data_IF_147121887750
#
_entry.id   IF_147121887750
#
_cell.length_a   1.000
_cell.length_b   1.000
_cell.length_c   1.000
_cell.angle_alpha   90.00
_cell.angle_beta   90.00
_cell.angle_gamma   90.00
#
_symmetry.space_group_name_H-M   'P 1'
#
loop_
_entity.id
_entity.type
_entity.pdbx_description
1 polymer ?
#
# COMPACT_ATOMS: atom_id res chain seq x y z
N UNK A 1 -16.44 8.67 -5.77
CA UNK A 1 -15.39 7.27 -5.72
C UNK A 1 -14.67 7.06 -6.95
N UNK A 2 -15.38 6.88 -8.49
CA UNK A 2 -14.39 6.35 -9.09
C UNK A 2 -13.28 7.75 -9.59
N UNK A 3 -13.79 8.94 -9.40
CA UNK A 3 -13.04 10.05 -9.56
C UNK A 3 -11.78 10.17 -8.51
N UNK A 4 -11.93 9.82 -7.00
CA UNK A 4 -10.76 9.38 -6.45
C UNK A 4 -9.58 8.08 -6.64
N UNK A 5 -10.43 7.60 -7.22
CA UNK A 5 -9.71 5.97 -7.39
C UNK A 5 -8.51 6.59 -8.83
N UNK A 6 -9.13 7.50 -9.84
CA UNK A 6 -8.30 8.30 -10.93
C UNK A 6 -7.53 9.08 -10.56
N UNK A 7 -7.85 9.75 -9.62
CA UNK A 7 -6.66 10.45 -8.44
C UNK A 7 -5.54 9.88 -8.21
N UNK A 8 -5.74 8.98 -7.27
CA UNK A 8 -4.80 7.70 -6.90
C UNK A 8 -4.02 6.79 -7.71
N UNK A 9 -4.47 6.60 -9.26
CA UNK A 9 -3.89 6.32 -10.15
C UNK A 9 -2.61 6.84 -10.56
N UNK A 10 -2.98 7.83 -10.84
CA UNK A 10 -2.44 9.69 -11.80
C UNK A 10 -0.81 9.82 -11.01
N UNK A 11 -1.80 10.03 -8.97
CA UNK A 11 -0.37 10.31 -8.20
C UNK A 11 0.35 9.45 -8.07
N UNK A 12 -0.27 7.67 -8.31
CA UNK A 12 1.07 6.94 -8.30
C UNK A 12 1.78 6.61 -9.33
N UNK A 13 1.43 6.80 -10.84
CA UNK A 13 2.31 6.91 -11.91
C UNK A 13 2.82 8.11 -12.43
N UNK A 14 2.77 9.21 -11.67
CA UNK A 14 3.81 10.11 -11.14
C UNK A 14 5.45 9.99 -10.92
N UNK A 15 5.20 8.08 -10.02
CA UNK A 15 6.61 7.86 -9.91
C UNK A 15 6.71 6.36 -9.55
N UNK A 16 6.50 5.31 -10.83
CA UNK A 16 5.46 4.23 -10.98
C UNK A 16 6.91 3.34 -10.44
N UNK A 17 8.35 3.30 -10.12
CA UNK A 17 9.39 2.76 -10.09
C UNK A 17 9.29 3.15 -8.49
N UNK A 18 9.32 4.21 -7.82
CA UNK A 18 9.58 4.13 -6.36
C UNK A 18 7.98 3.42 -5.49
N UNK A 19 7.12 3.73 -6.46
CA UNK A 19 6.04 3.32 -6.11
C UNK A 19 5.93 1.49 -6.10
N UNK A 20 6.52 1.34 -7.07
CA UNK A 20 6.67 -0.36 -6.74
C UNK A 20 7.35 -0.95 -5.73
N UNK A 21 8.71 0.03 -5.91
CA UNK A 21 9.60 -0.58 -4.56
C UNK A 21 9.07 -0.68 -3.68
N UNK A 22 8.39 0.72 -3.18
CA UNK A 22 7.27 0.90 -1.74
C UNK A 22 6.50 0.00 -1.54
N UNK A 23 5.35 -0.76 -2.61
CA UNK A 23 4.39 -1.94 -2.82
C UNK A 23 5.38 -3.00 -2.11
N UNK A 24 6.31 -3.29 -2.98
CA UNK A 24 7.19 -4.46 -2.83
C UNK A 24 7.37 -4.37 -1.28
N UNK A 25 8.23 -3.75 -0.66
CA UNK A 25 8.90 -3.97 0.65
C UNK A 25 7.50 -3.69 1.69
N UNK A 26 6.57 -3.13 1.26
CA UNK A 26 5.34 -2.59 2.37
C UNK A 26 4.53 -3.95 2.25
N UNK A 27 4.50 -5.07 0.79
CA UNK A 27 4.10 -6.13 0.56
C UNK A 27 4.32 -7.36 1.59
N UNK A 28 5.78 -6.96 1.42
CA UNK A 28 6.49 -8.11 2.03
C UNK A 28 6.80 -8.14 3.91
N UNK A 29 6.71 -6.86 4.59
CA UNK A 29 6.27 -6.46 5.55
C UNK A 29 4.73 -6.76 6.57
N UNK A 30 4.19 -6.09 5.22
CA UNK A 30 2.80 -7.07 5.89
C UNK A 30 2.67 -8.49 5.96
N UNK A 31 3.10 -9.21 5.23
CA UNK A 31 2.72 -10.48 4.90
C UNK A 31 3.80 -11.27 6.16
N UNK A 32 4.71 -10.50 6.42
CA UNK A 32 5.31 -11.47 7.44
C UNK A 32 5.24 -10.83 8.76
N UNK A 33 4.16 -9.55 8.84
CA UNK A 33 3.46 -9.47 10.16
C UNK A 33 2.31 -10.31 10.34
N UNK A 34 2.05 -10.48 9.57
CA UNK A 34 0.77 -11.61 9.41
C UNK A 34 1.20 -12.88 9.31
N UNK A 35 1.78 -13.38 8.44
CA UNK A 35 1.82 -14.95 8.33
C UNK A 35 3.64 -15.06 8.61
N UNK A 36 3.93 -15.05 9.54
CA UNK A 36 5.24 -14.78 10.21
C UNK A 36 6.22 -16.44 9.63
N UNK A 37 5.55 -17.37 9.49
CA UNK A 37 6.26 -18.36 9.17
C UNK A 37 5.63 -19.02 7.55
N UNK A 38 4.63 -18.17 7.49
CA UNK A 38 4.42 -18.89 5.90
C UNK A 38 5.23 -18.49 5.01
N UNK A 39 5.03 -19.50 3.90
CA UNK A 39 5.75 -19.52 2.83
C UNK A 39 4.93 -18.68 1.55
N UNK A 40 4.89 -17.47 1.63
CA UNK A 40 4.57 -16.64 0.81
C UNK A 40 5.32 -16.86 -0.56
N UNK A 41 5.07 -16.80 -1.83
CA UNK A 41 5.67 -16.27 -2.63
C UNK A 41 6.27 -14.73 -3.22
N UNK A 42 6.87 -14.98 -3.93
CA UNK A 42 7.48 -13.28 -4.26
C UNK A 42 6.43 -12.81 -4.76
N UNK A 43 5.21 -13.43 -5.86
CA UNK A 43 4.19 -13.05 -6.42
C UNK A 43 3.26 -12.21 -5.45
N UNK A 44 3.22 -13.13 -4.69
CA UNK A 44 2.23 -12.64 -3.71
C UNK A 44 1.96 -11.58 -2.99
N UNK A 45 3.62 -11.43 -2.35
CA UNK A 45 4.01 -9.87 -2.08
C UNK A 45 3.81 -8.57 -2.79
N UNK A 46 4.05 -8.90 -3.87
CA UNK A 46 4.13 -8.05 -5.05
C UNK A 46 2.31 -7.93 -5.33
N UNK A 47 1.43 -8.45 -5.26
CA UNK A 47 0.28 -8.09 -5.62
C UNK A 47 -0.30 -7.58 -3.80
N UNK A 48 0.12 -7.96 -2.81
CA UNK A 48 -0.60 -7.55 -1.36
C UNK A 48 0.01 -6.04 -0.97
N UNK A 49 1.13 -5.77 -1.76
CA UNK A 49 1.82 -4.33 -1.83
C UNK A 49 1.19 -3.54 -2.41
N UNK A 50 0.65 -4.15 -4.24
CA UNK A 50 0.49 -3.43 -4.73
C UNK A 50 -1.30 -2.90 -4.34
N UNK A 51 -2.19 -3.92 -4.26
CA UNK A 51 -3.37 -3.56 -3.80
C UNK A 51 -3.54 -2.88 -2.12
N UNK A 52 -2.61 -3.07 -1.27
CA UNK A 52 -2.36 -2.26 0.48
C UNK A 52 -2.47 -1.26 -0.18
N UNK A 53 -0.88 -0.49 -1.07
CA UNK A 53 -0.67 0.58 -1.30
C UNK A 53 -1.85 1.48 -2.00
N UNK A 54 -2.39 0.68 -3.07
CA UNK A 54 -3.94 1.41 -3.84
C UNK A 54 -4.94 1.69 -2.92
N UNK A 55 -5.07 1.26 -1.56
CA UNK A 55 -6.36 0.78 -0.84
C UNK A 55 -5.91 1.91 0.07
N UNK A 56 -4.65 2.04 0.60
CA UNK A 56 -4.33 2.94 2.04
C UNK A 56 -3.97 4.31 1.27
N UNK A 57 -3.90 4.87 0.07
CA UNK A 57 -4.03 5.90 -0.82
C UNK A 57 -5.22 6.31 -1.20
N UNK A 58 -6.14 5.41 -1.41
CA UNK A 58 -7.64 5.63 -1.81
C UNK A 58 -8.14 6.29 -0.49
N UNK A 59 -7.82 5.82 0.61
CA UNK A 59 -8.43 6.43 1.99
C UNK A 59 -7.29 7.60 2.85
N UNK A 60 -6.42 7.74 2.13
CA UNK A 60 -5.70 9.26 2.70
C UNK A 60 -6.64 10.33 1.31
N UNK A 61 -6.46 10.23 0.17
CA UNK A 61 -7.50 10.40 -0.77
C UNK A 61 -8.77 11.38 -0.09
N UNK A 62 -9.23 10.05 0.05
CA UNK A 62 -10.85 9.72 0.22
C UNK A 62 -11.19 10.84 1.72
N UNK A 63 -10.53 10.72 2.60
CA UNK A 63 -10.54 11.63 3.96
C UNK A 63 -9.86 12.97 3.60
N UNK A 64 -9.47 13.55 2.45
CA UNK A 64 -8.04 14.71 1.93
C UNK A 64 -7.15 15.21 2.95
N UNK A 65 -7.10 14.02 3.26
CA UNK A 65 -5.26 13.79 4.38
C UNK A 65 -4.11 14.06 3.24
N UNK A 66 -4.09 14.00 1.80
CA UNK A 66 -3.34 14.35 0.66
C UNK A 66 -3.13 15.79 0.63
N UNK A 67 -4.06 16.86 0.85
CA UNK A 67 -3.60 17.90 0.71
C UNK A 67 -2.89 18.76 1.90
N UNK A 68 -3.10 18.02 3.32
CA UNK A 68 -2.42 18.19 4.14
C UNK A 68 -0.67 18.06 4.15
N UNK A 69 -0.69 16.47 3.42
CA UNK A 69 0.50 15.88 3.02
C UNK A 69 1.40 16.87 2.09
N UNK A 70 0.94 17.45 1.09
CA UNK A 70 1.44 18.42 0.01
C UNK A 70 2.13 19.39 0.66
N UNK A 71 1.71 20.20 1.78
CA UNK A 71 2.68 21.30 2.92
C UNK A 71 3.96 20.55 3.11
N UNK A 72 3.98 19.29 3.49
CA UNK A 72 5.25 18.69 3.88
C UNK A 72 5.64 17.27 3.05
N UNK A 73 6.47 18.19 1.90
CA UNK A 73 7.02 17.29 0.99
C UNK A 73 8.14 16.08 1.38
N UNK A 74 8.76 16.90 2.47
CA UNK A 74 10.00 16.05 3.26
C UNK A 74 9.02 14.79 3.89
N UNK A 75 8.35 14.85 4.70
CA UNK A 75 7.39 13.34 5.54
C UNK A 75 6.74 13.00 4.06
N UNK A 76 6.42 12.98 2.88
CA UNK A 76 5.73 12.80 2.17
C UNK A 76 5.73 11.15 2.03
N UNK A 77 7.28 10.69 1.22
CA UNK A 77 7.81 9.61 0.86
C UNK A 77 7.70 8.69 2.51
N UNK A 78 7.90 8.96 3.58
CA UNK A 78 7.69 7.87 4.70
C UNK A 78 6.11 7.82 4.75
N UNK A 79 5.32 9.04 4.90
CA UNK A 79 3.68 8.90 4.94
C UNK A 79 3.17 7.90 3.77
N UNK A 80 3.81 7.52 2.47
CA UNK A 80 3.35 6.77 1.77
C UNK A 80 3.83 5.38 1.57
N UNK A 81 4.74 5.10 2.53
CA UNK A 81 5.62 3.99 3.12
C UNK A 81 4.62 3.30 4.19
N UNK A 82 4.55 4.29 5.36
CA UNK A 82 3.33 4.03 6.46
C UNK A 82 1.56 3.45 5.82
N UNK A 83 1.51 4.51 4.41
CA UNK A 83 0.23 4.48 4.23
C UNK A 83 -0.20 2.71 3.53
N UNK A 84 1.13 2.23 2.71
CA UNK A 84 1.27 1.29 1.86
C UNK A 84 1.43 -0.10 3.02
N UNK A 85 2.03 0.18 3.76
CA UNK A 85 2.37 -0.83 5.31
C UNK A 85 1.05 -1.16 5.54
N UNK A 86 0.55 -0.21 6.13
CA UNK A 86 -1.20 -0.38 7.05
C UNK A 86 -2.11 -1.04 5.90
N UNK A 87 -1.83 -0.44 4.35
CA UNK A 87 -2.79 -1.22 3.90
C UNK A 87 -2.04 -2.54 3.29
N UNK A 88 -1.39 -2.70 3.23
CA UNK A 88 -0.75 -4.36 3.14
C UNK A 88 -0.86 -5.28 4.05
N UNK A 89 -0.22 -4.94 5.30
CA UNK A 89 -1.17 -5.47 6.59
C UNK A 89 -2.46 -6.25 6.50
N UNK A 90 -3.31 -4.97 6.11
CA UNK A 90 -5.07 -5.43 6.01
C UNK A 90 -5.53 -6.21 4.96
N UNK A 91 -5.05 -6.13 3.64
CA UNK A 91 -4.75 -7.34 2.33
C UNK A 91 -4.16 -8.27 3.12
N UNK A 92 -2.69 -8.78 3.66
CA UNK A 92 -2.54 -10.15 4.23
C UNK A 92 -2.99 -10.84 4.85
N UNK A 93 -3.74 -9.51 5.82
CA UNK A 93 -4.62 -9.84 6.86
C UNK A 93 -6.26 -11.18 6.18
N UNK A 94 -6.83 -10.24 5.60
CA UNK A 94 -7.52 -10.83 4.78
C UNK A 94 -7.60 -12.07 3.84
N UNK A 95 -6.61 -12.14 3.55
CA UNK A 95 -6.08 -13.58 2.75
C UNK A 95 -5.73 -14.30 3.66
N UNK A 96 -4.91 -14.46 4.17
CA UNK A 96 -4.36 -15.11 5.49
C UNK A 96 -6.32 -15.70 6.27
N UNK A 97 -6.67 -14.92 6.56
CA UNK A 97 -7.94 -15.39 7.27
C UNK A 97 -8.77 -16.41 6.23
N UNK A 98 -8.80 -15.57 5.04
CA UNK A 98 -9.42 -16.75 3.77
C UNK A 98 -8.91 -18.30 3.64
N UNK A 99 -7.71 -17.96 3.56
CA UNK A 99 -6.91 -19.21 3.01
C UNK A 99 -4.98 -18.55 3.95
N UNK A 100 -5.39 -19.49 5.18
CA UNK A 100 -3.82 -19.13 5.73
C UNK A 100 -2.76 -19.84 5.14
N UNK A 101 -2.22 -19.12 4.80
CA UNK A 101 -0.59 -19.26 4.45
C UNK A 101 0.32 -19.23 5.57
#
# INVERSE_FOLDING_TARGET
MQEIGQEVLAYLLGNPVLYVGIAFVAGFAGNKTVAYEGRSGLLLFLIVGLTGLFLGQFMVFFFGLHDYLEKLPELRFLFDFIVAYIGSFIVAAIIHFIKPM
#
